data_IF_457878924656
#
_entry.id   IF_457878924656
#
_cell.length_a   1.000
_cell.length_b   1.000
_cell.length_c   1.000
_cell.angle_alpha   90.00
_cell.angle_beta   90.00
_cell.angle_gamma   90.00
#
_symmetry.space_group_name_H-M   'P 1'
#
loop_
_entity.id
_entity.type
_entity.pdbx_description
1 polymer ?
#
# COMPACT_ATOMS: atom_id res chain seq x y z
N UNK A 1 42.70 9.22 -42.73
CA UNK A 1 41.93 9.91 -43.31
C UNK A 1 40.67 9.57 -42.98
N UNK A 2 39.71 10.57 -42.42
CA UNK A 2 39.59 12.22 -43.32
C UNK A 2 38.84 11.61 -44.44
N UNK A 3 37.22 11.85 -44.66
CA UNK A 3 37.25 13.85 -44.27
C UNK A 3 35.71 13.42 -44.39
N UNK A 4 34.91 14.53 -43.36
CA UNK A 4 33.73 15.03 -43.45
C UNK A 4 33.30 16.64 -44.17
N UNK A 5 32.20 16.34 -45.06
CA UNK A 5 31.57 18.20 -45.15
C UNK A 5 30.52 18.23 -45.22
N UNK A 6 29.84 19.29 -44.21
CA UNK A 6 29.09 19.69 -44.33
C UNK A 6 29.03 20.89 -45.77
N UNK A 7 27.81 21.48 -46.18
CA UNK A 7 26.61 22.15 -45.32
C UNK A 7 26.01 22.69 -45.62
N UNK A 8 24.57 23.16 -46.07
CA UNK A 8 23.24 24.24 -46.49
C UNK A 8 22.26 23.85 -45.39
N UNK A 9 21.62 25.00 -45.38
CA UNK A 9 21.58 26.80 -44.91
C UNK A 9 20.24 26.73 -46.22
N UNK A 10 19.25 27.58 -46.26
CA UNK A 10 18.83 28.20 -46.51
C UNK A 10 17.79 29.33 -45.02
N UNK A 11 17.34 30.84 -45.60
CA UNK A 11 17.24 31.54 -44.95
C UNK A 11 15.95 32.36 -44.95
N UNK A 12 14.98 32.78 -44.41
CA UNK A 12 14.59 34.17 -44.33
C UNK A 12 12.91 34.08 -44.41
N UNK A 13 12.54 35.30 -44.33
CA UNK A 13 12.46 36.12 -43.09
C UNK A 13 11.25 36.63 -42.18
N UNK A 14 10.57 37.77 -41.81
CA UNK A 14 11.13 39.11 -41.08
C UNK A 14 11.15 39.79 -40.13
N UNK A 15 11.41 40.75 -39.31
CA UNK A 15 11.25 42.39 -38.33
C UNK A 15 9.61 42.38 -37.94
N UNK A 16 9.35 41.86 -36.44
CA UNK A 16 9.73 42.90 -35.46
C UNK A 16 9.39 44.49 -35.58
N UNK A 17 8.77 44.98 -34.82
CA UNK A 17 9.20 46.08 -34.32
C UNK A 17 8.85 46.78 -32.90
N UNK A 18 9.52 47.82 -32.21
CA UNK A 18 9.71 48.05 -30.92
C UNK A 18 8.05 49.28 -30.68
N UNK A 19 8.01 49.64 -29.66
CA UNK A 19 7.53 50.80 -28.50
C UNK A 19 7.22 50.86 -27.18
N UNK A 20 8.07 51.12 -26.43
CA UNK A 20 7.87 52.13 -24.95
C UNK A 20 7.97 53.23 -25.54
N UNK A 21 8.00 54.70 -24.61
CA UNK A 21 7.83 54.51 -23.39
C UNK A 21 6.73 55.45 -22.59
N UNK A 22 7.16 55.80 -21.42
CA UNK A 22 6.47 57.31 -20.38
C UNK A 22 5.01 57.15 -20.31
N UNK A 23 4.11 58.10 -18.98
CA UNK A 23 5.26 58.44 -17.97
C UNK A 23 4.13 59.02 -16.82
N UNK A 24 4.35 59.58 -15.68
CA UNK A 24 3.38 60.13 -14.94
C UNK A 24 2.34 59.55 -13.85
N UNK A 25 2.92 59.65 -12.41
CA UNK A 25 2.41 60.48 -11.25
C UNK A 25 1.56 61.29 -10.81
N UNK A 26 2.14 61.19 -9.28
CA UNK A 26 0.42 61.94 -8.42
C UNK A 26 -0.75 61.71 -8.35
N UNK A 27 -1.46 61.45 -7.17
CA UNK A 27 -1.05 61.76 -6.14
C UNK A 27 -2.25 61.23 -4.99
N UNK A 28 -2.10 61.45 -3.26
CA UNK A 28 -3.02 61.32 -1.98
C UNK A 28 -4.37 61.54 -2.12
N UNK A 29 -4.54 60.85 -1.34
CA UNK A 29 -6.40 61.42 -1.02
C UNK A 29 -6.47 62.27 -0.22
N UNK A 30 -8.24 63.05 -0.24
CA UNK A 30 -8.37 62.87 0.93
C UNK A 30 -9.94 62.38 1.46
N UNK A 31 -10.01 62.58 3.13
CA UNK A 31 -11.35 62.84 3.94
C UNK A 31 -12.74 63.34 3.06
N UNK A 32 -13.32 62.96 3.64
CA UNK A 32 -14.22 62.79 4.89
C UNK A 32 -15.85 62.85 5.32
N UNK A 33 -16.68 62.59 6.04
CA UNK A 33 -17.78 62.55 6.56
C UNK A 33 -18.42 61.14 7.27
N UNK A 34 -18.68 60.59 8.25
CA UNK A 34 -19.35 61.35 9.06
C UNK A 34 -21.17 61.60 8.97
N UNK A 35 -21.58 60.37 9.73
CA UNK A 35 -22.84 60.74 9.74
C UNK A 35 -23.81 59.18 11.01
N UNK A 36 -24.81 59.54 11.60
CA UNK A 36 -24.83 58.39 12.79
C UNK A 36 -25.92 57.66 12.49
N UNK A 37 -26.22 56.37 13.37
CA UNK A 37 -27.54 56.24 13.95
C UNK A 37 -27.33 55.02 14.65
N UNK A 38 -27.62 55.28 16.03
CA UNK A 38 -27.74 53.45 17.12
C UNK A 38 -28.87 54.09 17.64
N UNK A 39 -30.01 53.23 17.89
CA UNK A 39 -31.28 53.16 18.80
C UNK A 39 -30.70 52.74 20.05
N UNK A 40 -30.85 53.23 21.19
CA UNK A 40 -30.48 52.34 22.50
C UNK A 40 -31.69 52.15 23.29
N UNK A 41 -31.83 51.03 23.89
CA UNK A 41 -33.24 50.25 24.56
C UNK A 41 -33.05 50.52 25.62
N UNK A 42 -33.76 50.86 26.97
CA UNK A 42 -34.16 51.23 28.35
C UNK A 42 -33.60 49.64 29.06
N UNK A 43 -32.28 50.14 30.14
CA UNK A 43 -32.31 48.63 30.65
C UNK A 43 -33.55 48.73 31.81
N UNK A 44 -34.35 48.01 32.29
CA UNK A 44 -35.16 47.61 33.31
C UNK A 44 -34.40 47.26 34.86
N UNK A 45 -33.31 47.74 35.11
CA UNK A 45 -32.63 47.59 36.35
C UNK A 45 -31.83 48.21 37.62
N UNK A 46 -33.25 48.98 38.23
CA UNK A 46 -33.30 50.09 38.88
C UNK A 46 -33.66 49.84 40.32
N UNK A 47 -34.22 48.79 40.43
CA UNK A 47 -35.05 48.59 41.75
C UNK A 47 -34.71 47.67 42.82
N UNK A 48 -33.42 46.46 42.90
CA UNK A 48 -32.97 45.63 43.33
C UNK A 48 -32.00 45.59 44.00
N UNK A 49 -31.02 47.08 43.96
CA UNK A 49 -29.83 47.34 44.62
C UNK A 49 -28.83 46.88 45.86
N UNK A 50 -29.61 46.98 46.50
CA UNK A 50 -29.93 46.90 48.25
C UNK A 50 -30.46 45.97 48.84
N UNK A 51 -29.84 44.59 48.65
CA UNK A 51 -29.32 43.65 49.90
C UNK A 51 -28.66 42.18 49.96
N UNK A 52 -27.67 42.25 49.56
CA UNK A 52 -26.98 41.06 49.23
C UNK A 52 -25.38 41.22 49.46
N UNK A 53 -25.16 40.66 50.63
CA UNK A 53 -23.48 40.83 51.05
C UNK A 53 -22.25 40.65 49.73
N UNK A 54 -21.25 41.16 49.32
CA UNK A 54 -19.93 41.08 48.46
C UNK A 54 -19.78 39.88 48.23
N UNK A 55 -19.67 38.80 49.09
CA UNK A 55 -19.00 37.30 48.91
C UNK A 55 -20.05 36.73 48.12
N UNK A 56 -21.55 36.92 48.73
CA UNK A 56 -22.27 35.70 47.69
C UNK A 56 -22.26 36.59 46.21
N UNK A 57 -22.25 37.67 45.70
CA UNK A 57 -22.36 37.92 44.56
C UNK A 57 -21.19 37.53 43.62
N UNK A 58 -20.27 36.54 44.01
CA UNK A 58 -19.47 35.74 43.29
C UNK A 58 -19.46 34.54 43.29
N UNK A 59 -20.25 33.54 44.53
CA UNK A 59 -20.78 32.45 43.70
C UNK A 59 -21.89 32.10 43.58
N UNK A 60 -23.02 32.87 43.73
CA UNK A 60 -24.38 33.52 43.15
C UNK A 60 -23.99 32.54 41.58
N UNK A 61 -23.34 33.52 40.99
CA UNK A 61 -23.22 32.72 39.32
C UNK A 61 -22.84 31.05 39.13
N UNK A 62 -21.68 30.76 40.12
CA UNK A 62 -21.54 29.38 40.05
C UNK A 62 -22.67 28.45 40.28
N UNK A 63 -22.86 28.75 41.27
CA UNK A 63 -24.63 28.13 41.75
C UNK A 63 -25.60 28.17 40.98
N UNK A 64 -26.19 29.51 39.98
CA UNK A 64 -26.53 29.32 38.73
C UNK A 64 -26.48 28.15 37.83
N UNK A 65 -25.26 28.00 37.54
CA UNK A 65 -24.92 27.37 36.48
C UNK A 65 -24.45 25.70 36.92
N UNK A 66 -24.31 25.69 38.32
CA UNK A 66 -24.43 23.52 38.60
C UNK A 66 -26.17 23.45 38.59
N UNK A 67 -27.04 24.51 39.40
CA UNK A 67 -28.42 24.76 38.91
C UNK A 67 -28.93 24.05 37.43
N UNK A 68 -28.19 24.85 36.45
CA UNK A 68 -29.03 24.52 35.26
C UNK A 68 -28.56 23.76 34.81
N UNK A 69 -27.06 23.01 35.38
CA UNK A 69 -26.70 21.86 34.44
C UNK A 69 -27.52 20.79 35.27
N UNK A 70 -27.59 21.05 36.36
CA UNK A 70 -28.16 20.07 37.63
C UNK A 70 -29.78 19.80 37.06
N UNK A 71 -30.67 20.60 36.56
CA UNK A 71 -31.79 20.75 35.64
C UNK A 71 -31.73 20.35 34.31
N UNK A 72 -30.79 20.41 33.71
CA UNK A 72 -30.58 19.40 32.26
C UNK A 72 -30.40 18.39 32.33
N UNK A 73 -29.24 17.53 33.71
CA UNK A 73 -29.13 16.46 33.93
C UNK A 73 -30.78 15.31 34.59
N UNK A 74 -31.17 16.12 35.43
CA UNK A 74 -32.86 16.03 35.90
C UNK A 74 -33.78 16.15 34.77
N UNK A 75 -33.56 16.43 33.56
CA UNK A 75 -34.28 16.73 33.00
C UNK A 75 -33.94 15.90 31.35
N UNK A 76 -32.90 15.35 31.39
CA UNK A 76 -32.59 14.61 30.33
C UNK A 76 -33.03 13.74 29.82
N UNK A 77 -33.98 13.34 30.30
CA UNK A 77 -35.22 12.35 29.50
C UNK A 77 -36.07 13.09 28.34
N UNK A 78 -36.33 14.74 29.07
CA UNK A 78 -37.29 15.21 28.31
C UNK A 78 -36.76 16.23 26.97
N UNK A 79 -35.63 15.97 26.69
CA UNK A 79 -34.60 15.66 25.60
C UNK A 79 -34.31 14.43 24.49
N UNK A 80 -34.76 13.66 24.97
CA UNK A 80 -34.95 12.25 24.35
C UNK A 80 -35.51 12.22 23.08
N UNK A 81 -35.52 12.90 21.87
CA UNK A 81 -36.23 13.09 21.00
C UNK A 81 -35.61 12.03 19.71
N UNK A 82 -36.23 10.84 19.87
CA UNK A 82 -36.71 9.57 19.16
C UNK A 82 -35.60 9.21 17.91
N UNK A 83 -34.74 8.35 18.48
CA UNK A 83 -34.16 7.17 17.88
C UNK A 83 -34.57 5.82 18.13
N UNK A 84 -35.36 4.66 17.52
CA UNK A 84 -36.01 3.71 17.90
C UNK A 84 -34.80 2.86 18.58
N UNK A 85 -34.68 2.69 19.65
CA UNK A 85 -33.36 0.99 19.84
C UNK A 85 -34.29 0.51 21.11
N UNK A 86 -34.86 -0.52 21.13
CA UNK A 86 -35.68 -1.16 22.18
C UNK A 86 -35.08 -2.75 22.55
N UNK A 87 -35.43 -2.94 23.41
CA UNK A 87 -34.48 -4.35 23.64
C UNK A 87 -35.47 -5.61 23.99
N UNK A 88 -35.02 -7.00 23.59
CA UNK A 88 -35.63 -7.76 24.41
C UNK A 88 -36.60 -7.62 25.77
N UNK A 89 -37.48 -8.74 26.12
CA UNK A 89 -38.00 -9.63 25.60
C UNK A 89 -39.61 -10.04 26.25
N UNK A 90 -40.56 -10.65 25.49
CA UNK A 90 -41.33 -11.74 26.12
C UNK A 90 -42.45 -12.44 25.26
N UNK A 91 -42.01 -13.68 24.73
CA UNK A 91 -43.02 -14.33 23.82
C UNK A 91 -44.51 -13.75 23.08
N UNK A 92 -44.64 -14.09 21.97
CA UNK A 92 -45.74 -14.61 21.33
C UNK A 92 -45.58 -15.05 20.33
N UNK A 93 -45.39 -16.21 19.35
CA UNK A 93 -46.01 -16.81 18.30
C UNK A 93 -45.53 -16.42 16.98
N UNK A 94 -44.10 -16.51 16.38
CA UNK A 94 -44.52 -17.58 14.89
C UNK A 94 -45.18 -16.84 14.28
N UNK A 95 -44.61 -16.01 13.08
CA UNK A 95 -44.89 -15.68 11.56
C UNK A 95 -43.47 -15.51 10.58
N UNK A 96 -43.87 -15.78 9.85
CA UNK A 96 -42.40 -15.74 8.70
C UNK A 96 -42.63 -14.93 8.12
N UNK A 97 -41.11 -14.06 7.71
CA UNK A 97 -40.29 -13.00 6.40
C UNK A 97 -39.62 -13.38 6.37
N UNK A 98 -39.14 -13.45 5.34
CA UNK A 98 -37.67 -13.82 4.60
C UNK A 98 -36.69 -12.40 4.62
N UNK A 99 -35.91 -12.33 5.02
CA UNK A 99 -34.84 -11.52 5.06
C UNK A 99 -33.82 -12.33 3.86
N UNK A 100 -33.87 -11.64 2.64
CA UNK A 100 -32.94 -12.05 1.63
C UNK A 100 -31.68 -11.30 1.60
N UNK A 101 -30.49 -12.71 2.17
CA UNK A 101 -29.14 -12.39 2.36
C UNK A 101 -29.03 -12.31 1.24
N UNK A 102 -27.65 -11.75 0.60
CA UNK A 102 -26.58 -11.33 -0.13
C UNK A 102 -26.43 -12.48 -0.78
N UNK A 103 -26.39 -13.70 -1.78
CA UNK A 103 -26.04 -14.73 -2.34
C UNK A 103 -25.01 -14.92 -2.10
N UNK A 104 -24.58 -15.77 -0.65
CA UNK A 104 -23.52 -16.75 -0.50
C UNK A 104 -23.44 -17.08 -1.92
N UNK A 105 -22.40 -17.07 -2.53
CA UNK A 105 -22.02 -17.66 -3.64
C UNK A 105 -22.07 -19.20 -3.49
N UNK A 106 -22.80 -20.34 -3.70
CA UNK A 106 -22.37 -21.60 -3.84
C UNK A 106 -20.97 -21.86 -3.82
N UNK A 107 -20.58 -22.46 -2.88
CA UNK A 107 -18.87 -23.12 -2.34
C UNK A 107 -18.32 -23.46 -3.81
N UNK A 108 -18.28 -22.92 -4.57
CA UNK A 108 -17.41 -23.46 -5.75
C UNK A 108 -16.71 -25.12 -4.79
N UNK A 109 -16.75 -26.23 -5.80
CA UNK A 109 -15.92 -27.16 -5.35
C UNK A 109 -14.59 -26.80 -5.57
N UNK A 110 -13.39 -26.48 -4.34
CA UNK A 110 -12.05 -25.89 -4.38
C UNK A 110 -11.93 -27.44 -5.68
N UNK A 111 -11.43 -26.97 -6.65
CA UNK A 111 -10.31 -27.68 -7.46
C UNK A 111 -9.88 -29.03 -6.99
N UNK A 112 -9.77 -29.88 -7.33
CA UNK A 112 -9.19 -31.00 -6.92
C UNK A 112 -7.42 -30.83 -6.41
N UNK A 113 -6.87 -30.24 -5.86
CA UNK A 113 -5.30 -29.94 -5.23
C UNK A 113 -5.40 -28.58 -5.65
N UNK A 114 -4.10 -27.92 -6.08
CA UNK A 114 -4.00 -27.19 -6.33
C UNK A 114 -3.76 -26.88 -8.20
N UNK A 115 -3.98 -25.75 -8.59
CA UNK A 115 -3.91 -25.87 -10.11
C UNK A 115 -2.60 -25.85 -10.72
N UNK A 116 -2.69 -26.69 -11.38
CA UNK A 116 -0.76 -27.26 -12.12
C UNK A 116 -0.94 -26.10 -13.36
N UNK A 117 -0.63 -24.93 -12.60
CA UNK A 117 -0.31 -23.77 -13.59
C UNK A 117 0.75 -23.02 -12.97
N UNK A 118 1.27 -22.41 -14.13
CA UNK A 118 2.51 -21.83 -13.23
C UNK A 118 2.46 -20.03 -14.18
N UNK A 119 2.33 -19.48 -13.18
CA UNK A 119 1.93 -18.30 -14.07
C UNK A 119 3.47 -16.95 -13.95
N UNK A 120 3.36 -16.10 -15.00
CA UNK A 120 4.20 -15.38 -14.87
C UNK A 120 3.88 -13.79 -15.52
N UNK A 121 4.50 -12.29 -15.58
CA UNK A 121 3.72 -11.05 -15.66
C UNK A 121 5.01 -10.37 -16.44
N UNK A 122 4.88 -10.28 -17.75
CA UNK A 122 6.09 -9.68 -18.73
C UNK A 122 5.51 -8.49 -19.56
N UNK A 123 6.77 -7.81 -20.15
CA UNK A 123 6.38 -7.01 -21.52
C UNK A 123 5.80 -7.69 -22.52
N UNK A 124 6.66 -8.92 -23.03
CA UNK A 124 6.46 -9.07 -24.50
C UNK A 124 6.45 -10.57 -24.40
N UNK A 125 6.08 -11.57 -25.05
CA UNK A 125 5.66 -13.04 -25.15
C UNK A 125 7.21 -13.87 -25.12
N UNK A 126 6.85 -15.04 -24.29
CA UNK A 126 8.26 -15.90 -24.67
C UNK A 126 9.35 -16.21 -26.16
N UNK A 127 8.60 -15.63 -26.92
CA UNK A 127 9.69 -16.08 -27.83
C UNK A 127 10.50 -14.46 -28.07
N UNK A 128 10.53 -13.87 -27.23
CA UNK A 128 10.99 -12.17 -27.67
C UNK A 128 11.53 -11.72 -26.17
N UNK A 129 11.99 -13.05 -25.22
CA UNK A 129 12.15 -12.67 -24.14
C UNK A 129 13.78 -12.78 -23.96
N UNK A 130 14.48 -11.59 -23.53
CA UNK A 130 15.97 -11.25 -23.37
C UNK A 130 16.90 -12.65 -22.58
N UNK A 131 17.86 -13.30 -23.37
CA UNK A 131 18.71 -14.28 -22.52
C UNK A 131 18.07 -14.72 -21.07
N UNK A 132 18.44 -13.79 -20.40
CA UNK A 132 18.41 -13.61 -18.80
C UNK A 132 16.86 -14.03 -18.53
N UNK A 133 15.98 -13.27 -19.04
CA UNK A 133 14.42 -13.89 -18.72
C UNK A 133 14.18 -15.69 -18.80
N UNK A 134 14.58 -15.35 -20.29
CA UNK A 134 14.16 -16.88 -20.94
C UNK A 134 14.95 -18.19 -19.82
N UNK A 135 16.40 -17.95 -19.40
CA UNK A 135 16.77 -18.42 -18.44
C UNK A 135 16.10 -18.84 -17.20
N UNK A 136 15.55 -17.53 -16.53
CA UNK A 136 14.94 -17.86 -15.39
C UNK A 136 13.64 -18.98 -16.03
N UNK A 137 12.89 -18.30 -16.81
CA UNK A 137 11.39 -18.79 -17.44
C UNK A 137 11.69 -20.18 -17.97
N UNK A 138 12.45 -20.69 -18.20
CA UNK A 138 13.27 -21.87 -18.38
C UNK A 138 13.27 -22.75 -17.31
N UNK A 139 13.32 -22.48 -16.06
CA UNK A 139 13.77 -23.22 -15.04
C UNK A 139 12.41 -24.23 -14.67
N UNK A 140 11.54 -23.32 -14.23
CA UNK A 140 9.79 -23.26 -13.81
C UNK A 140 9.56 -24.63 -14.88
N UNK A 141 9.52 -24.54 -15.94
CA UNK A 141 9.33 -24.84 -17.08
C UNK A 141 10.10 -27.04 -17.18
N UNK A 142 11.31 -26.73 -16.91
CA UNK A 142 12.29 -27.88 -16.77
C UNK A 142 12.05 -28.87 -15.27
N UNK A 143 11.78 -28.14 -14.39
CA UNK A 143 11.66 -28.54 -12.67
C UNK A 143 9.83 -29.28 -12.83
N UNK A 144 9.22 -28.58 -13.28
CA UNK A 144 7.67 -28.89 -13.66
C UNK A 144 7.10 -29.28 -14.41
N UNK A 145 7.31 -30.42 -15.67
CA UNK A 145 6.94 -30.71 -16.71
C UNK A 145 5.53 -30.89 -16.94
N UNK A 146 4.85 -31.36 -15.58
CA UNK A 146 3.26 -31.56 -15.36
C UNK A 146 2.53 -30.08 -15.25
N UNK A 147 3.46 -28.99 -15.41
CA UNK A 147 2.46 -27.87 -15.20
C UNK A 147 2.50 -27.22 -16.65
N UNK A 148 1.58 -26.58 -16.78
CA UNK A 148 1.37 -25.44 -17.80
C UNK A 148 2.02 -24.38 -17.55
N UNK A 149 2.75 -23.77 -18.20
CA UNK A 149 3.12 -22.68 -18.13
C UNK A 149 2.64 -20.99 -19.19
N UNK A 150 2.34 -19.93 -18.30
CA UNK A 150 1.76 -18.94 -18.95
C UNK A 150 2.37 -18.03 -18.91
N UNK A 151 2.28 -16.82 -19.52
CA UNK A 151 2.94 -15.60 -19.39
C UNK A 151 1.77 -14.03 -19.91
N UNK A 152 1.46 -13.58 -19.05
CA UNK A 152 0.52 -12.56 -19.53
C UNK A 152 1.69 -11.34 -19.92
N UNK A 153 1.26 -10.59 -20.75
CA UNK A 153 1.85 -9.15 -21.49
C UNK A 153 1.49 -8.09 -21.27
N UNK A 154 2.28 -7.24 -21.60
CA UNK A 154 1.70 -5.82 -21.74
C UNK A 154 0.56 -5.45 -22.82
N UNK A 155 0.30 -6.99 -23.88
CA UNK A 155 -0.32 -7.04 -24.96
C UNK A 155 -1.54 -7.62 -25.04
N UNK A 156 -1.49 -8.52 -23.92
CA UNK A 156 -2.81 -9.50 -23.76
C UNK A 156 -3.62 -9.81 -21.81
N UNK A 157 -2.65 -8.26 -21.24
CA UNK A 157 -3.27 -8.04 -20.02
C UNK A 157 -4.72 -7.77 -19.91
N UNK A 158 -5.23 -6.45 -20.65
CA UNK A 158 -6.62 -6.39 -20.62
C UNK A 158 -7.56 -7.36 -20.94
N UNK A 159 -7.18 -7.99 -22.37
CA UNK A 159 -7.90 -8.98 -22.62
C UNK A 159 -8.29 -10.31 -21.50
N UNK A 160 -7.32 -10.54 -20.71
CA UNK A 160 -7.20 -11.46 -19.51
C UNK A 160 -8.34 -11.06 -18.54
N UNK A 161 -8.35 -9.81 -17.67
CA UNK A 161 -8.95 -8.79 -17.43
C UNK A 161 -10.81 -8.98 -17.46
N UNK A 162 -10.75 -8.28 -18.93
CA UNK A 162 -12.14 -8.70 -19.27
C UNK A 162 -12.67 -9.48 -19.09
N UNK A 163 -12.00 -11.01 -19.80
CA UNK A 163 -12.78 -12.32 -20.00
C UNK A 163 -12.51 -12.83 -18.51
N UNK A 164 -12.13 -12.08 -17.57
CA UNK A 164 -12.38 -13.13 -16.22
C UNK A 164 -12.83 -12.08 -15.56
N UNK A 165 -12.60 -10.65 -15.38
CA UNK A 165 -13.50 -9.94 -14.42
C UNK A 165 -14.73 -9.20 -15.01
N UNK A 166 -14.99 -9.39 -16.27
CA UNK A 166 -16.01 -8.69 -17.36
C UNK A 166 -17.30 -8.96 -16.94
N UNK A 167 -18.24 -8.79 -17.55
CA UNK A 167 -20.04 -9.70 -17.51
C UNK A 167 -19.95 -11.12 -18.17
N UNK A 168 -19.00 -11.75 -18.31
CA UNK A 168 -19.07 -13.00 -18.87
C UNK A 168 -18.31 -13.88 -17.74
N UNK A 169 -17.53 -13.43 -16.96
CA UNK A 169 -16.82 -13.94 -15.70
C UNK A 169 -17.34 -13.91 -14.13
N UNK A 170 -16.45 -13.14 -13.60
CA UNK A 170 -16.86 -12.46 -12.43
C UNK A 170 -17.92 -11.39 -12.33
N UNK A 171 -18.67 -11.00 -13.28
CA UNK A 171 -19.27 -9.56 -13.55
C UNK A 171 -18.70 -8.26 -12.45
N UNK A 172 -17.62 -8.00 -12.38
CA UNK A 172 -16.61 -6.91 -12.11
C UNK A 172 -16.39 -6.25 -12.49
N UNK A 173 -17.23 -5.08 -13.72
CA UNK A 173 -17.13 -4.20 -14.43
C UNK A 173 -15.92 -2.93 -13.64
N UNK A 174 -16.00 -2.98 -12.68
CA UNK A 174 -15.47 -1.74 -11.70
C UNK A 174 -14.18 -2.39 -11.31
N UNK A 175 -13.79 -3.28 -11.39
CA UNK A 175 -12.24 -4.15 -11.47
C UNK A 175 -11.48 -3.84 -13.15
N UNK A 176 -12.11 -4.09 -13.41
CA UNK A 176 -11.72 -4.10 -15.39
C UNK A 176 -11.92 -2.45 -15.64
N UNK A 177 -12.37 -1.38 -15.31
CA UNK A 177 -12.40 0.18 -15.66
C UNK A 177 -11.45 0.62 -14.77
N UNK A 178 -11.28 -0.15 -13.19
CA UNK A 178 -9.98 0.39 -12.50
C UNK A 178 -8.57 0.05 -13.26
N UNK A 179 -8.65 -1.35 -13.77
CA UNK A 179 -7.48 -1.86 -14.34
C UNK A 179 -6.69 -0.87 -15.79
N UNK A 180 -8.19 -0.63 -16.34
CA UNK A 180 -8.07 0.29 -17.58
C UNK A 180 -7.18 1.70 -17.65
N UNK A 181 -7.95 2.30 -16.05
CA UNK A 181 -7.45 3.53 -15.73
C UNK A 181 -6.12 3.81 -15.56
N UNK A 182 -5.19 2.49 -14.92
CA UNK A 182 -3.39 2.51 -14.48
C UNK A 182 -2.94 2.98 -15.30
N UNK A 183 -2.00 3.66 -15.69
CA UNK A 183 -0.83 3.51 -16.41
C UNK A 183 0.46 3.12 -15.48
N UNK A 184 0.51 3.30 -14.32
CA UNK A 184 2.01 3.06 -13.47
C UNK A 184 1.94 1.97 -13.67
N UNK A 185 2.74 1.11 -14.32
CA UNK A 185 3.43 -0.47 -14.77
C UNK A 185 3.65 -1.34 -13.58
N UNK A 186 3.86 -0.48 -12.61
CA UNK A 186 4.39 -1.77 -11.36
C UNK A 186 3.11 -1.88 -10.53
N UNK A 187 2.07 -1.04 -10.14
CA UNK A 187 0.74 -0.87 -9.44
C UNK A 187 -0.34 -1.92 -10.96
N UNK A 188 -0.34 -2.19 -12.31
CA UNK A 188 -0.58 -2.86 -13.64
C UNK A 188 -0.04 -4.38 -12.94
N UNK A 189 1.39 -4.06 -12.48
CA UNK A 189 1.80 -5.78 -12.52
C UNK A 189 1.45 -6.56 -11.33
N UNK A 190 1.64 -5.68 -10.32
CA UNK A 190 0.90 -6.08 -9.07
C UNK A 190 -0.75 -6.37 -8.56
N UNK A 191 -0.98 -5.43 -9.38
CA UNK A 191 -2.76 -5.63 -9.21
C UNK A 191 -3.19 -7.18 -10.09
N UNK A 192 -2.25 -7.16 -11.34
CA UNK A 192 -2.67 -8.63 -12.42
C UNK A 192 -2.27 -9.62 -11.22
N UNK A 193 -1.30 -9.87 -10.85
CA UNK A 193 -0.74 -10.98 -10.64
C UNK A 193 -2.00 -11.15 -9.64
N UNK A 194 -2.51 -10.76 -9.06
CA UNK A 194 -3.61 -10.97 -7.58
C UNK A 194 -4.72 -11.10 -8.35
N UNK A 195 -5.00 -10.69 -9.61
CA UNK A 195 -6.28 -10.95 -10.37
C UNK A 195 -6.17 -12.30 -10.92
N UNK A 196 -5.23 -12.77 -11.86
CA UNK A 196 -4.70 -14.13 -12.04
C UNK A 196 -4.88 -15.38 -10.67
N UNK A 197 -4.34 -15.08 -9.71
CA UNK A 197 -4.17 -15.80 -8.98
C UNK A 197 -5.63 -15.75 -7.76
N UNK A 198 -6.69 -14.88 -7.89
CA UNK A 198 -8.15 -15.26 -7.58
C UNK A 198 -8.46 -16.00 -8.66
N UNK A 199 -8.41 -15.19 -10.10
CA UNK A 199 -9.12 -16.25 -11.32
C UNK A 199 -8.95 -17.61 -11.28
N UNK A 200 -7.28 -18.23 -11.22
CA UNK A 200 -7.17 -19.30 -11.61
C UNK A 200 -6.28 -19.89 -10.82
N UNK A 201 -5.28 -19.13 -9.46
CA UNK A 201 -4.81 -19.93 -9.01
C UNK A 201 -3.47 -20.16 -9.42
N UNK A 202 -2.67 -21.66 -8.81
CA UNK A 202 -1.94 -22.21 -9.31
C UNK A 202 -0.53 -21.57 -8.53
N UNK A 203 0.82 -21.47 -9.34
CA UNK A 203 1.60 -20.58 -8.98
C UNK A 203 1.86 -19.43 -9.82
N UNK A 204 2.68 -18.41 -8.48
CA UNK A 204 2.81 -17.64 -9.42
C UNK A 204 4.28 -17.18 -9.02
N UNK A 205 4.78 -16.44 -10.54
CA UNK A 205 6.30 -16.25 -10.42
C UNK A 205 6.69 -14.27 -10.70
N UNK A 206 7.69 -13.96 -10.39
CA UNK A 206 7.96 -12.32 -11.38
C UNK A 206 9.25 -13.15 -12.24
N UNK A 207 9.04 -12.72 -13.14
CA UNK A 207 10.05 -13.13 -14.60
C UNK A 207 11.43 -13.36 -14.60
N UNK A 208 12.29 -12.87 -13.18
CA UNK A 208 13.29 -13.06 -12.83
C UNK A 208 13.17 -13.93 -11.55
N UNK A 209 12.55 -14.71 -11.50
CA UNK A 209 12.99 -16.02 -10.24
C UNK A 209 13.24 -17.24 -11.16
N UNK A 210 14.25 -17.53 -10.54
CA UNK A 210 14.38 -18.82 -11.07
C UNK A 210 14.27 -19.86 -9.89
N UNK A 211 13.22 -21.05 -10.76
CA UNK A 211 13.13 -22.30 -10.05
C UNK A 211 14.32 -23.12 -9.45
N UNK A 212 14.49 -23.21 -8.25
CA UNK A 212 15.56 -24.15 -7.53
C UNK A 212 15.11 -25.61 -7.67
N UNK A 213 13.83 -25.42 -7.15
CA UNK A 213 13.23 -26.91 -6.79
C UNK A 213 11.78 -27.09 -7.22
N UNK A 214 11.49 -28.42 -7.88
CA UNK A 214 10.54 -28.42 -8.24
C UNK A 214 9.40 -27.86 -7.63
N UNK A 215 7.58 -27.70 -7.74
CA UNK A 215 6.66 -27.15 -6.87
C UNK A 215 6.54 -27.70 -6.17
N UNK A 216 6.54 -29.19 -6.17
CA UNK A 216 6.26 -30.76 -5.37
C UNK A 216 6.75 -30.33 -4.47
N UNK A 217 7.83 -29.65 -4.15
CA UNK A 217 8.93 -29.17 -2.69
C UNK A 217 8.19 -28.34 -1.53
N UNK A 218 6.93 -27.41 -2.16
CA UNK A 218 6.74 -26.37 -1.30
C UNK A 218 5.67 -26.65 -0.64
N UNK A 219 5.27 -27.50 -0.76
CA UNK A 219 4.39 -28.47 1.10
C UNK A 219 5.06 -29.51 1.09
N UNK A 220 5.87 -29.34 2.37
CA UNK A 220 6.91 -30.67 2.72
C UNK A 220 6.15 -32.18 3.05
N UNK A 221 6.62 -33.02 2.09
CA UNK A 221 4.95 -34.16 2.04
C UNK A 221 5.45 -34.76 3.23
N UNK A 222 5.94 -35.33 3.98
CA UNK A 222 6.13 -35.45 5.53
C UNK A 222 5.34 -34.85 6.60
N UNK A 223 5.37 -33.87 6.60
CA UNK A 223 4.57 -32.46 7.47
C UNK A 223 3.31 -32.14 7.76
N UNK A 224 2.57 -32.28 6.00
CA UNK A 224 1.56 -31.45 5.65
C UNK A 224 0.77 -31.97 4.69
N UNK A 225 -0.90 -31.99 4.46
CA UNK A 225 -1.07 -32.67 3.90
C UNK A 225 -1.68 -31.62 2.72
N UNK A 226 -1.95 -31.72 1.67
CA UNK A 226 -2.22 -30.93 0.66
C UNK A 226 -3.84 -30.19 0.64
N UNK A 227 -4.57 -31.15 0.96
CA UNK A 227 -5.97 -30.76 1.69
C UNK A 227 -6.08 -30.03 2.90
N UNK A 228 -5.23 -29.99 3.86
CA UNK A 228 -5.44 -28.48 4.53
C UNK A 228 -4.27 -27.38 4.17
N UNK A 229 -4.37 -27.38 3.97
CA UNK A 229 -3.40 -25.86 2.56
C UNK A 229 -4.35 -25.16 1.87
N UNK A 230 -4.93 -24.05 1.60
CA UNK A 230 -5.07 -22.97 0.66
C UNK A 230 -4.00 -22.06 0.17
N UNK A 231 -3.28 -21.92 0.78
CA UNK A 231 -2.05 -20.89 0.38
C UNK A 231 -0.61 -21.01 0.59
N UNK A 232 0.17 -21.02 -0.45
CA UNK A 232 1.79 -21.25 0.17
C UNK A 232 2.10 -19.97 0.22
N UNK A 233 3.03 -19.51 1.00
CA UNK A 233 3.53 -18.28 0.72
C UNK A 233 5.42 -18.41 1.19
N UNK A 234 6.20 -17.79 1.67
CA UNK A 234 7.27 -17.40 2.38
C UNK A 234 7.49 -15.76 3.12
N UNK A 235 8.16 -16.24 4.12
CA UNK A 235 8.64 -14.73 4.88
C UNK A 235 9.71 -14.02 3.56
N UNK A 236 9.32 -12.95 3.28
CA UNK A 236 10.83 -11.98 2.63
C UNK A 236 11.69 -11.33 3.26
N UNK A 237 10.86 -10.67 4.58
CA UNK A 237 11.80 -9.84 5.23
C UNK A 237 10.95 -9.97 6.69
N UNK A 238 11.88 -10.13 7.57
CA UNK A 238 11.86 -10.54 8.85
C UNK A 238 12.72 -9.48 9.72
N UNK A 239 12.46 -8.40 9.65
CA UNK A 239 13.07 -7.24 10.85
C UNK A 239 12.64 -6.52 11.93
N UNK A 240 11.49 -7.07 12.80
CA UNK A 240 10.86 -6.51 13.43
C UNK A 240 11.11 -5.29 14.78
N UNK A 241 12.64 -5.16 14.92
CA UNK A 241 13.53 -4.46 15.46
C UNK A 241 12.85 -3.03 14.71
N UNK A 242 12.43 -2.90 13.05
CA UNK A 242 12.39 -1.36 12.84
C UNK A 242 11.35 -1.22 12.19
N UNK A 243 10.05 -1.85 13.02
CA UNK A 243 8.93 -1.69 13.03
C UNK A 243 8.25 0.24 12.91
N UNK A 244 9.26 0.74 13.62
CA UNK A 244 8.36 1.50 14.43
C UNK A 244 9.50 2.93 13.42
N UNK A 245 10.38 2.45 12.85
CA UNK A 245 11.37 3.40 11.86
C UNK A 245 10.59 3.86 10.94
N UNK A 246 10.81 5.34 10.52
CA UNK A 246 9.83 6.14 9.70
C UNK A 246 10.07 5.66 8.20
N UNK A 247 10.99 5.22 7.74
CA UNK A 247 11.17 4.71 6.63
C UNK A 247 11.42 3.05 6.19
N UNK A 248 12.07 2.30 7.32
CA UNK A 248 12.48 1.24 7.04
C UNK A 248 10.86 -0.10 7.38
N UNK A 249 9.93 1.09 8.80
CA UNK A 249 9.28 0.21 9.06
C UNK A 249 8.34 -0.64 8.69
N UNK A 250 7.67 0.27 7.29
CA UNK A 250 6.49 -0.18 6.25
C UNK A 250 6.63 -1.28 5.97
N UNK A 251 8.19 -1.61 5.81
CA UNK A 251 8.55 -2.81 5.16
C UNK A 251 9.36 -3.85 5.74
N UNK A 252 9.55 -3.80 6.65
CA UNK A 252 10.83 -4.55 7.56
C UNK A 252 9.71 -6.08 8.26
N UNK A 253 8.70 -6.12 7.94
CA UNK A 253 7.52 -7.31 8.31
C UNK A 253 7.09 -7.65 6.75
N UNK A 254 7.28 -8.31 6.33
CA UNK A 254 6.86 -9.07 4.82
C UNK A 254 6.67 -10.54 4.47
N UNK A 255 5.68 -10.79 4.12
CA UNK A 255 5.52 -12.10 2.90
C UNK A 255 5.71 -12.28 1.33
N UNK A 256 6.71 -12.67 0.96
CA UNK A 256 6.87 -12.97 -0.31
C UNK A 256 5.45 -12.71 -1.57
N UNK A 257 5.60 -11.30 -1.90
CA UNK A 257 4.69 -11.19 -2.64
C UNK A 257 5.36 -11.37 -4.08
N UNK A 258 6.66 -11.88 -4.77
CA UNK A 258 6.22 -12.05 -6.16
C UNK A 258 6.90 -13.52 -6.34
N UNK A 259 6.72 -14.47 -4.91
CA UNK A 259 6.27 -15.86 -5.13
C UNK A 259 5.25 -16.75 -4.30
N UNK A 260 4.27 -17.10 -4.73
CA UNK A 260 3.15 -17.61 -4.20
C UNK A 260 2.80 -18.93 -4.43
N UNK A 261 1.73 -20.14 -4.13
CA UNK A 261 1.31 -20.88 -4.69
C UNK A 261 -0.36 -20.35 -3.90
N UNK A 262 -1.38 -20.53 -4.78
CA UNK A 262 -3.25 -20.46 -3.92
C UNK A 262 -3.53 -21.35 -4.99
N UNK A 263 -4.88 -21.53 -4.11
CA UNK A 263 -6.40 -21.82 -4.52
C UNK A 263 -7.04 -21.05 -5.59
N UNK A 264 -7.44 -21.31 -6.41
CA UNK A 264 -8.50 -20.33 -7.49
C UNK A 264 -9.29 -19.54 -6.58
N UNK A 265 -10.08 -18.82 -6.55
CA UNK A 265 -10.84 -17.91 -5.91
C UNK A 265 -11.14 -17.74 -4.15
N UNK A 266 -9.83 -17.74 -3.63
CA UNK A 266 -9.46 -16.95 -2.26
C UNK A 266 -9.76 -15.87 -1.66
N UNK A 267 -10.83 -15.54 -0.64
CA UNK A 267 -11.39 -14.36 -0.42
C UNK A 267 -10.22 -13.22 -0.36
N UNK A 268 -8.79 -13.94 0.28
CA UNK A 268 -8.20 -12.66 0.36
C UNK A 268 -7.35 -12.13 -0.73
N UNK A 269 -7.80 -13.02 -1.84
CA UNK A 269 -7.19 -12.18 -3.04
C UNK A 269 -7.92 -10.89 -3.67
N UNK A 270 -9.50 -11.09 -3.82
CA UNK A 270 -10.35 -10.13 -4.02
C UNK A 270 -10.24 -8.84 -3.05
N UNK A 271 -10.18 -9.46 -1.79
CA UNK A 271 -10.09 -8.18 -0.87
C UNK A 271 -8.90 -7.23 -0.94
N UNK A 272 -7.82 -8.03 -1.30
CA UNK A 272 -6.52 -7.25 -1.63
C UNK A 272 -6.68 -6.27 -2.76
N UNK A 273 -6.91 -7.16 -4.23
CA UNK A 273 -7.48 -6.43 -5.20
C UNK A 273 -8.55 -4.83 -4.72
N UNK A 274 -9.43 -5.48 -4.13
CA UNK A 274 -10.65 -4.26 -3.58
C UNK A 274 -9.82 -3.38 -2.69
N UNK A 275 -9.09 -3.90 -1.83
CA UNK A 275 -7.85 -2.80 -0.79
C UNK A 275 -7.36 -1.85 -1.53
N UNK A 276 -6.24 -2.38 -2.69
CA UNK A 276 -5.69 -1.64 -4.02
C UNK A 276 -6.83 -0.63 -4.66
N UNK A 277 -7.63 -1.27 -5.27
CA UNK A 277 -8.03 0.14 -5.48
C UNK A 277 -9.35 1.16 -4.88
N UNK A 278 -9.66 0.80 -3.59
CA UNK A 278 -9.80 1.57 -2.92
C UNK A 278 -9.04 3.27 -1.98
N UNK A 279 -7.61 2.74 -2.07
CA UNK A 279 -6.39 2.96 -1.52
C UNK A 279 -5.58 4.33 -3.22
N UNK A 280 -6.24 3.31 -4.18
CA UNK A 280 -5.37 4.25 -5.94
C UNK A 280 -6.76 5.54 -5.65
N UNK A 281 -7.55 5.21 -5.80
CA UNK A 281 -9.11 5.81 -5.62
C UNK A 281 -8.70 7.50 -4.43
N UNK A 282 -8.25 6.41 -3.14
CA UNK A 282 -7.84 7.47 -2.11
C UNK A 282 -6.93 8.57 -2.47
N UNK A 283 -5.63 8.05 -3.26
CA UNK A 283 -4.52 8.86 -3.84
C UNK A 283 -4.47 9.60 -4.77
N UNK A 284 -5.72 9.63 -5.88
CA UNK A 284 -6.44 10.45 -6.84
C UNK A 284 -6.56 11.33 -6.12
N UNK A 285 -7.95 11.02 -5.63
CA UNK A 285 -8.93 12.04 -4.93
C UNK A 285 -7.87 12.99 -4.02
N UNK A 286 -7.20 12.69 -3.10
CA UNK A 286 -5.91 13.41 -2.18
C UNK A 286 -5.15 13.78 -3.42
N UNK A 287 -4.61 13.40 -4.40
CA UNK A 287 -3.75 14.57 -5.37
C UNK A 287 -4.48 15.51 -6.20
N UNK A 288 -5.98 15.26 -6.18
CA UNK A 288 -7.06 15.92 -6.93
C UNK A 288 -6.09 15.92 -8.98
N UNK A 289 -5.75 14.28 -8.94
CA UNK A 289 -5.98 13.69 -10.39
C UNK A 289 -6.51 12.77 -10.67
N UNK A 290 -7.32 12.18 -12.02
CA UNK A 290 -7.34 11.16 -12.41
C UNK A 290 -6.43 9.85 -11.83
N UNK A 291 -7.29 8.59 -12.00
CA UNK A 291 -6.11 7.52 -11.17
C UNK A 291 -5.09 7.15 -11.95
N UNK A 292 -4.77 7.84 -13.67
CA UNK A 292 -4.04 7.67 -14.81
C UNK A 292 -2.96 8.51 -14.60
N UNK A 293 -2.78 9.47 -13.48
CA UNK A 293 -2.22 10.90 -13.32
C UNK A 293 -1.38 10.25 -11.52
N UNK A 294 -2.22 9.47 -11.11
CA UNK A 294 -1.60 9.35 -9.88
C UNK A 294 -0.25 9.44 -9.43
N UNK A 295 0.68 9.99 -8.90
CA UNK A 295 2.05 9.93 -8.70
C UNK A 295 2.65 9.17 -7.48
N UNK A 296 3.45 8.45 -7.78
CA UNK A 296 3.52 7.33 -6.78
C UNK A 296 4.99 7.57 -5.88
N UNK A 297 5.41 7.48 -4.75
CA UNK A 297 7.29 7.29 -4.03
C UNK A 297 7.29 5.64 -3.98
N UNK A 298 8.18 5.51 -3.43
CA UNK A 298 8.86 3.95 -3.55
C UNK A 298 7.98 3.03 -2.52
N UNK A 299 7.84 3.81 -1.21
CA UNK A 299 6.83 2.98 -0.06
C UNK A 299 5.65 3.18 -0.46
N UNK A 300 5.13 4.41 -1.39
CA UNK A 300 3.43 4.03 -1.78
C UNK A 300 3.49 2.49 -2.70
N UNK A 301 4.36 2.28 -3.19
CA UNK A 301 4.03 1.14 -4.34
C UNK A 301 4.12 -0.16 -3.31
N UNK A 302 5.43 -0.35 -2.38
CA UNK A 302 5.37 -1.09 -1.74
C UNK A 302 4.14 -1.37 -0.23
N UNK A 303 3.44 -0.40 0.35
CA UNK A 303 2.73 -0.12 1.20
C UNK A 303 1.02 -0.34 0.78
N UNK A 304 1.15 0.26 -0.23
CA UNK A 304 -0.81 0.40 -1.55
C UNK A 304 -0.76 -1.00 -2.21
N UNK A 305 0.19 -1.48 -2.73
CA UNK A 305 0.24 -2.82 -4.24
C UNK A 305 0.88 -3.77 -3.49
N UNK A 306 2.61 -4.00 -2.83
CA UNK A 306 3.68 -4.88 -3.00
C UNK A 306 3.59 -5.07 -1.61
N UNK A 307 4.76 -5.52 -1.59
CA UNK A 307 4.40 -7.02 -0.20
C UNK A 307 4.05 -6.65 1.00
N UNK A 308 3.79 -5.37 1.51
CA UNK A 308 3.13 -4.65 2.76
C UNK A 308 1.98 -4.93 2.45
N UNK A 309 1.07 -4.57 1.53
CA UNK A 309 -0.27 -4.56 1.46
C UNK A 309 -0.62 -6.07 1.63
N UNK A 310 0.08 -6.84 0.90
CA UNK A 310 0.14 -8.22 0.61
C UNK A 310 -0.02 -8.77 2.21
N UNK A 311 0.52 -8.71 2.82
CA UNK A 311 1.15 -9.18 4.29
C UNK A 311 -0.17 -8.65 4.75
N UNK A 312 -0.31 -7.52 4.91
CA UNK A 312 -1.67 -6.71 5.81
C UNK A 312 -3.02 -7.59 5.27
N UNK A 313 -3.31 -7.87 3.98
CA UNK A 313 -4.41 -8.49 3.56
C UNK A 313 -4.65 -10.08 4.43
N UNK A 314 -3.31 -10.76 4.24
CA UNK A 314 -3.18 -11.90 4.53
C UNK A 314 -3.14 -12.05 6.34
N UNK A 315 -2.64 -11.68 7.07
CA UNK A 315 -2.69 -11.06 8.25
C UNK A 315 -4.07 -11.02 8.56
N UNK A 316 -4.50 -10.01 8.12
CA UNK A 316 -6.31 -10.20 8.10
C UNK A 316 -7.17 -11.22 8.16
N UNK A 317 -7.29 -11.73 6.98
CA UNK A 317 -7.61 -13.37 6.78
C UNK A 317 -6.99 -14.06 7.63
N UNK A 318 -5.88 -14.35 8.03
CA UNK A 318 -5.76 -15.37 8.92
C UNK A 318 -6.40 -15.34 9.94
N UNK A 319 -6.63 -13.86 10.54
CA UNK A 319 -6.95 -13.58 11.85
C UNK A 319 -8.75 -13.57 11.67
N UNK A 320 -9.53 -13.24 10.55
CA UNK A 320 -11.10 -13.40 10.20
C UNK A 320 -11.27 -15.18 10.14
N UNK A 321 -10.54 -15.65 9.88
CA UNK A 321 -10.32 -17.06 10.22
C UNK A 321 -10.16 -17.84 11.34
N UNK A 322 -9.62 -17.21 12.55
CA UNK A 322 -9.01 -17.87 13.39
C UNK A 322 -10.18 -18.62 14.53
N UNK A 323 -9.87 -19.56 15.16
CA UNK A 323 -10.62 -19.78 15.76
C UNK A 323 -11.14 -18.71 16.70
N UNK A 324 -12.24 -18.77 17.22
CA UNK A 324 -12.76 -17.91 18.40
C UNK A 324 -12.58 -18.06 19.83
N UNK A 325 -11.91 -16.96 20.77
CA UNK A 325 -11.04 -17.46 21.68
C UNK A 325 -9.57 -17.27 21.52
N UNK A 326 -8.91 -17.81 20.02
CA UNK A 326 -7.38 -17.27 20.51
C UNK A 326 -6.96 -16.03 20.56
N UNK A 327 -5.59 -15.54 20.35
CA UNK A 327 -5.12 -14.65 20.11
C UNK A 327 -5.27 -14.05 19.42
N UNK A 328 -5.06 -12.76 19.18
CA UNK A 328 -4.95 -12.23 17.56
C UNK A 328 -3.43 -12.74 17.26
N UNK A 329 -3.59 -13.07 15.61
CA UNK A 329 -2.30 -13.18 15.05
C UNK A 329 -1.68 -11.79 14.68
N UNK A 330 -0.27 -11.62 14.76
CA UNK A 330 0.45 -11.17 15.13
C UNK A 330 1.47 -11.13 13.82
N UNK A 331 2.45 -10.44 13.67
CA UNK A 331 4.12 -10.98 12.67
C UNK A 331 5.03 -11.92 13.73
N UNK A 332 4.71 -11.37 15.02
CA UNK A 332 5.61 -12.07 16.51
C UNK A 332 5.03 -13.47 16.08
N UNK A 333 4.47 -14.22 15.15
CA UNK A 333 3.90 -15.52 14.67
C UNK A 333 4.86 -16.03 14.00
N UNK A 334 5.28 -15.33 12.89
CA UNK A 334 5.96 -15.59 11.52
C UNK A 334 7.60 -15.17 11.88
N UNK A 335 8.08 -14.54 13.21
CA UNK A 335 9.44 -14.05 13.37
C UNK A 335 9.78 -15.12 13.87
N UNK A 336 11.57 -15.07 13.27
CA UNK A 336 12.44 -16.26 13.63
C UNK A 336 11.83 -17.57 13.41
N UNK A 337 11.37 -17.68 12.46
CA UNK A 337 10.86 -19.31 11.62
C UNK A 337 11.71 -19.93 11.42
N UNK A 338 11.90 -21.09 11.96
CA UNK A 338 12.59 -22.04 11.98
C UNK A 338 12.55 -22.96 11.14
N UNK A 339 11.17 -23.18 10.77
CA UNK A 339 10.57 -24.26 10.04
C UNK A 339 9.21 -24.05 9.31
N UNK A 340 8.31 -23.98 8.50
CA UNK A 340 7.14 -23.59 7.68
C UNK A 340 6.37 -24.26 8.65
N UNK A 341 5.00 -23.08 8.77
CA UNK A 341 3.69 -23.99 9.86
C UNK A 341 2.22 -23.23 8.92
N UNK A 342 1.19 -23.93 9.07
CA UNK A 342 -0.22 -23.48 8.82
C UNK A 342 -0.97 -23.05 10.02
N UNK A 343 -1.46 -21.75 9.11
CA UNK A 343 -1.89 -20.62 10.32
C UNK A 343 -3.30 -20.36 9.24
N UNK A 344 -4.45 -20.63 9.62
CA UNK A 344 -5.63 -20.69 8.59
C UNK A 344 -6.09 -20.71 7.47
N UNK A 345 -5.18 -21.91 7.57
CA UNK A 345 -4.78 -22.52 6.06
C UNK A 345 -3.99 -22.27 5.16
N UNK A 346 -3.63 -21.26 5.68
CA UNK A 346 -1.86 -20.74 4.55
C UNK A 346 -0.94 -21.46 5.56
N UNK A 347 -0.25 -22.01 4.39
CA UNK A 347 1.24 -22.44 4.62
C UNK A 347 2.41 -21.36 4.56
N UNK A 348 2.77 -21.11 5.95
CA UNK A 348 3.91 -19.74 5.83
C UNK A 348 5.17 -20.63 5.62
N UNK A 349 6.39 -20.62 4.87
CA UNK A 349 7.41 -21.02 4.62
C UNK A 349 8.57 -19.97 5.41
N UNK A 350 9.58 -20.64 6.17
CA UNK A 350 10.75 -19.56 6.25
C UNK A 350 11.43 -18.57 5.22
N UNK A 351 12.38 -18.00 5.34
CA UNK A 351 12.94 -16.82 4.85
C UNK A 351 14.20 -17.13 3.87
N UNK A 352 14.62 -18.77 3.86
CA UNK A 352 15.69 -19.44 3.42
C UNK A 352 14.86 -20.33 1.97
N UNK A 353 13.46 -20.55 2.31
CA UNK A 353 12.66 -21.38 1.41
C UNK A 353 12.62 -20.67 -0.27
N UNK A 354 11.60 -19.63 0.18
CA UNK A 354 11.96 -18.38 -1.40
C UNK A 354 12.46 -17.07 -1.28
N UNK A 355 13.04 -16.64 -0.05
CA UNK A 355 13.81 -15.01 0.28
C UNK A 355 15.04 -15.33 0.12
N UNK A 356 15.89 -16.43 -0.14
CA UNK A 356 16.99 -17.05 0.44
C UNK A 356 18.64 -15.94 -0.53
N UNK A 357 19.15 -15.92 0.43
CA UNK A 357 20.51 -14.67 0.25
C UNK A 357 20.46 -13.63 -0.10
N UNK A 358 19.54 -13.08 0.48
CA UNK A 358 19.70 -11.81 0.20
C UNK A 358 20.52 -10.34 1.40
N UNK A 359 21.39 -11.50 2.50
CA UNK A 359 22.22 -11.07 3.54
C UNK A 359 21.21 -10.43 4.75
N UNK A 360 20.11 -10.93 4.95
CA UNK A 360 19.17 -10.18 5.79
C UNK A 360 18.45 -11.05 6.28
N UNK A 361 18.10 -11.20 7.62
CA UNK A 361 16.70 -12.58 8.04
C UNK A 361 16.70 -13.35 8.01
N UNK A 362 18.22 -14.02 8.11
CA UNK A 362 18.89 -15.10 8.00
C UNK A 362 18.13 -16.31 7.21
N UNK A 363 18.13 -15.78 6.11
CA UNK A 363 18.13 -16.00 4.63
C UNK A 363 19.15 -17.19 4.07
N UNK A 364 19.71 -17.56 4.89
CA UNK A 364 20.88 -18.37 4.32
C UNK A 364 21.55 -18.33 3.00
N UNK A 365 21.73 -19.27 2.20
CA UNK A 365 21.70 -19.07 0.61
C UNK A 365 21.04 -19.99 -0.11
N UNK A 366 21.48 -19.64 -1.84
CA UNK A 366 20.77 -20.48 -3.00
C UNK A 366 21.33 -21.69 -3.14
N UNK A 367 22.64 -22.28 -2.18
CA UNK A 367 22.41 -23.74 -2.25
C UNK A 367 22.14 -24.40 -1.05
N UNK A 368 21.33 -23.57 -0.17
CA UNK A 368 20.84 -24.33 1.00
C UNK A 368 20.26 -25.33 0.88
N UNK A 369 19.35 -26.02 1.65
CA UNK A 369 18.38 -27.61 1.55
C UNK A 369 17.26 -26.40 1.50
N UNK A 370 17.02 -25.47 1.95
CA UNK A 370 15.62 -25.00 2.25
C UNK A 370 15.32 -24.22 1.02
N UNK A 371 16.13 -23.73 0.02
CA UNK A 371 16.22 -22.77 -0.96
C UNK A 371 15.01 -23.38 -2.21
N UNK A 372 13.92 -23.22 -2.05
CA UNK A 372 12.89 -23.53 -3.57
C UNK A 372 13.07 -22.55 -4.96
N UNK A 373 13.75 -21.49 -4.52
CA UNK A 373 13.89 -20.36 -5.52
C UNK A 373 14.64 -19.29 -5.41
N UNK A 374 15.09 -18.52 -6.34
CA UNK A 374 16.26 -17.81 -6.16
C UNK A 374 15.44 -16.36 -7.43
N UNK A 375 15.24 -15.04 -6.61
CA UNK A 375 15.10 -13.77 -7.10
C UNK A 375 16.01 -13.47 -7.58
N UNK A 376 16.27 -12.52 -8.74
CA UNK A 376 17.44 -11.72 -9.19
C UNK A 376 17.52 -10.64 -8.82
N UNK A 377 16.40 -9.65 -8.64
CA UNK A 377 16.06 -8.58 -8.61
C UNK A 377 16.51 -7.39 -9.64
N UNK A 378 16.45 -7.98 -10.76
CA UNK A 378 17.46 -7.16 -11.97
C UNK A 378 16.20 -6.91 -13.30
N UNK A 379 15.01 -7.41 -13.11
CA UNK A 379 14.33 -7.58 -14.34
C UNK A 379 13.81 -6.17 -14.58
N UNK A 380 12.85 -5.87 -13.66
CA UNK A 380 12.21 -4.48 -13.28
C UNK A 380 12.83 -3.44 -12.79
N UNK A 381 13.11 -2.39 -13.41
CA UNK A 381 13.78 -0.76 -13.21
C UNK A 381 12.93 -0.31 -12.92
N UNK A 382 11.97 -0.08 -12.04
CA UNK A 382 10.44 0.37 -11.58
C UNK A 382 11.26 1.11 -10.25
N UNK A 383 12.51 1.03 -9.39
CA UNK A 383 12.59 1.63 -8.43
C UNK A 383 13.41 2.66 -8.90
N UNK A 384 13.93 3.07 -10.50
CA UNK A 384 14.12 4.18 -11.05
C UNK A 384 13.03 5.31 -11.54
N UNK A 385 11.67 4.57 -11.17
CA UNK A 385 10.94 5.48 -11.77
C UNK A 385 9.73 6.01 -10.00
N UNK A 386 10.01 4.87 -9.24
CA UNK A 386 9.66 5.27 -7.97
C UNK A 386 10.70 5.46 -6.97
N UNK A 387 11.42 6.09 -7.16
CA UNK A 387 12.45 6.59 -6.02
C UNK A 387 12.38 6.56 -4.28
N UNK A 388 13.42 5.88 -4.13
CA UNK A 388 13.21 5.87 -2.67
C UNK A 388 13.92 7.29 -1.81
N UNK A 389 12.98 7.19 -0.58
CA UNK A 389 13.78 8.28 0.26
C UNK A 389 15.32 8.23 0.13
N UNK A 390 15.83 9.66 -0.22
CA UNK A 390 17.05 9.73 -0.24
C UNK A 390 18.02 11.01 0.40
N UNK A 391 18.79 11.06 1.87
CA UNK A 391 18.65 11.87 2.06
C UNK A 391 20.05 12.66 1.25
N UNK A 392 20.13 14.12 1.11
CA UNK A 392 20.73 14.79 0.24
C UNK A 392 22.47 14.88 0.36
N UNK A 393 22.93 14.21 1.67
CA UNK A 393 24.44 14.15 2.41
C UNK A 393 24.37 12.95 2.59
N UNK A 394 23.53 11.92 2.09
CA UNK A 394 23.64 10.72 3.23
C UNK A 394 23.03 9.12 2.29
N UNK A 395 22.45 9.65 0.90
CA UNK A 395 21.94 8.48 0.90
C UNK A 395 20.95 8.25 1.26
N UNK A 396 20.40 7.07 0.88
CA UNK A 396 19.32 6.39 0.89
C UNK A 396 19.18 5.36 2.27
N UNK A 397 18.72 5.19 3.45
CA UNK A 397 19.35 4.39 4.57
C UNK A 397 19.18 3.17 4.09
N UNK A 398 18.70 1.98 2.72
CA UNK A 398 18.28 0.91 2.66
C UNK A 398 19.53 0.72 2.02
N UNK A 399 20.52 1.28 1.82
CA UNK A 399 21.86 0.87 1.55
C UNK A 399 22.95 -0.03 3.06
N UNK A 400 22.30 0.43 3.97
CA UNK A 400 22.87 -0.28 5.36
C UNK A 400 21.78 -1.94 5.34
N UNK A 401 21.11 -2.67 4.19
CA UNK A 401 20.50 -4.06 4.04
C UNK A 401 20.23 -4.19 6.00
N UNK A 402 19.11 -3.32 6.09
CA UNK A 402 19.02 -4.08 7.56
C UNK A 402 20.07 -4.34 8.61
N UNK A 403 20.99 -3.93 8.31
CA UNK A 403 22.37 -3.74 9.41
C UNK A 403 21.71 -2.48 10.71
N UNK A 404 21.76 -2.85 11.87
CA UNK A 404 21.46 -2.24 13.19
C UNK A 404 22.43 -0.98 13.73
N UNK A 405 23.90 -1.30 12.94
CA UNK A 405 24.96 -0.03 13.92
C UNK A 405 24.69 1.12 12.26
N UNK A 406 25.04 0.63 11.01
CA UNK A 406 24.58 1.44 9.90
C UNK A 406 23.28 2.11 9.42
N UNK A 407 22.08 1.56 10.28
CA UNK A 407 21.01 2.71 10.59
C UNK A 407 20.70 3.18 11.29
N UNK A 408 21.51 3.34 12.58
CA UNK A 408 21.81 3.72 13.81
C UNK A 408 22.66 5.05 13.63
N UNK A 409 23.54 4.96 12.91
CA UNK A 409 24.28 5.72 12.45
C UNK A 409 23.98 6.75 11.25
N UNK A 410 22.87 6.14 10.33
CA UNK A 410 22.07 6.90 9.58
C UNK A 410 21.50 7.72 10.13
N UNK A 411 20.43 7.41 11.21
CA UNK A 411 19.67 8.26 12.12
C UNK A 411 20.34 9.22 12.91
N UNK A 412 21.30 8.93 13.32
CA UNK A 412 22.43 9.68 13.92
C UNK A 412 22.78 10.85 13.15
N UNK A 413 23.64 10.69 11.59
CA UNK A 413 24.65 11.43 10.75
C UNK A 413 22.93 12.23 10.01
N UNK A 414 21.94 11.93 10.22
CA UNK A 414 20.55 12.44 9.48
C UNK A 414 20.29 13.45 10.70
N UNK A 415 20.06 13.03 11.67
CA UNK A 415 19.53 13.89 13.12
C UNK A 415 20.79 14.96 13.24
N UNK A 416 21.93 14.95 13.06
CA UNK A 416 22.94 15.78 13.31
C UNK A 416 23.00 16.94 12.15
N UNK A 417 22.80 16.16 11.01
CA UNK A 417 22.60 17.48 9.85
C UNK A 417 21.34 18.68 9.81
N UNK A 418 20.24 18.26 10.43
CA UNK A 418 18.97 18.54 10.77
C UNK A 418 19.43 20.05 11.66
N UNK A 419 20.43 19.81 12.55
CA UNK A 419 21.00 20.82 13.24
C UNK A 419 22.21 21.71 12.96
N UNK A 420 22.62 21.61 11.48
CA UNK A 420 23.65 22.53 11.37
C UNK A 420 23.22 23.50 10.61
N UNK A 421 24.01 24.28 10.40
CA UNK A 421 23.70 25.78 9.37
C UNK A 421 23.65 25.79 8.01
N UNK A 422 22.93 26.45 7.70
CA UNK A 422 22.46 26.43 6.05
C UNK A 422 23.77 26.38 5.01
N UNK A 423 24.95 26.78 4.86
CA UNK A 423 26.29 26.92 5.24
C UNK A 423 26.89 25.61 4.76
N UNK A 424 27.02 25.17 6.30
CA UNK A 424 27.38 23.94 6.25
C UNK A 424 26.31 22.41 6.01
N UNK A 425 24.91 22.73 5.52
CA UNK A 425 24.66 21.28 4.98
C UNK A 425 24.99 21.80 3.03
N UNK A 426 24.73 22.85 3.11
CA UNK A 426 25.26 22.98 1.29
C UNK A 426 27.01 22.55 0.91
N UNK A 427 27.87 22.94 2.09
CA UNK A 427 28.89 21.92 2.11
C UNK A 427 29.11 20.61 1.94
N UNK A 428 28.43 20.14 3.07
CA UNK A 428 28.09 18.39 2.87
C UNK A 428 27.94 17.75 1.82
N UNK A 429 26.30 18.32 1.34
CA UNK A 429 25.92 18.36 -0.18
C UNK A 429 26.66 18.06 -1.32
N UNK A 430 27.13 19.32 -1.19
CA UNK A 430 28.71 19.10 -2.38
C UNK A 430 30.04 18.08 -2.34
N UNK A 431 29.81 18.38 -0.89
CA UNK A 431 31.25 17.37 -0.42
C UNK A 431 30.86 15.52 -1.32
N UNK A 432 29.51 15.68 -0.85
CA UNK A 432 28.80 14.12 -1.38
C UNK A 432 28.39 14.27 -2.96
N UNK A 433 28.40 14.91 -3.34
CA UNK A 433 28.45 15.12 -4.82
C UNK A 433 28.84 15.01 -5.60
N UNK A 434 30.67 15.71 -5.07
CA UNK A 434 31.89 15.11 -5.53
C UNK A 434 32.23 13.43 -5.35
N UNK A 435 32.20 12.85 -4.32
CA UNK A 435 32.21 11.39 -4.14
C UNK A 435 31.91 10.88 -5.20
N UNK A 436 30.07 10.90 -5.22
CA UNK A 436 29.72 10.22 -6.39
C UNK A 436 29.92 10.33 -8.10
N UNK A 437 30.49 11.92 -8.29
CA UNK A 437 31.09 11.66 -9.49
C UNK A 437 32.67 12.19 -9.56
N UNK A 438 33.22 11.68 -9.23
CA UNK A 438 34.85 11.54 -9.48
C UNK A 438 35.09 12.12 -10.55
N UNK A 439 35.51 12.84 -10.56
CA UNK A 439 36.75 13.61 -12.14
C UNK A 439 37.24 12.35 -12.96
#
# INVERSE_FOLDING_TARGET
MAIDPRTEKEDFPFSATMRSPASSSFTTSPRSSLGPWSPTIPSLSSKLRNRVPTQMRRCVPIYLAFLVIFLIVANADLFTVSMPGGSSQVFKRRASTKHKSNPVLPPVPLAQGFPRKIWQTWKTDPLHFEERDSSTARTWMQKNPNFRYEVLTDSNDIGYVEQHFGPGGFDRPDIVDMYRSINATIIKADLLRYMVMYAEGGVYADIDVEALKPVSRFIPDHRYAEEDVDMVIGVEIDQPQFKDHPILGKKSQSFCQWTFMARPRLPVMLRLIENIMGWLAGLARDQNVPVSEVVLDFDQVISGTGPSAFTAAIIEDMNVNRPKGTPEITWNLFHELDESKIVSRVLVLDVEAFAAGQGHSDSGNHNARGALVKHHYHASNWPSRHPRFNHPAYGPVEQCNWEPNCVAKWDADTAAFARLSEDEQTRLIEQQKQAEHPL
#
